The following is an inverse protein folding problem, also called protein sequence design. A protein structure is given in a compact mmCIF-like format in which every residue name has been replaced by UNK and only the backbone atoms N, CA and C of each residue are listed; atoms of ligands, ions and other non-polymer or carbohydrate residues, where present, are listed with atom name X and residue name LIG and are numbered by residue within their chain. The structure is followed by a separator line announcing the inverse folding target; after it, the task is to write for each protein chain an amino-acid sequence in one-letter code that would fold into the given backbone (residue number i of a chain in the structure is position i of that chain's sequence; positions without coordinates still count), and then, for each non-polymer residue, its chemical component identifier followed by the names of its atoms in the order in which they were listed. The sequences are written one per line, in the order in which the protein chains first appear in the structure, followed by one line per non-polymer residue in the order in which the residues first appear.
data_IF_590955246779
#
_entry.id   IF_590955246779
#
_cell.length_a   1.000
_cell.length_b   1.000
_cell.length_c   1.000
_cell.angle_alpha   90.00
_cell.angle_beta   90.00
_cell.angle_gamma   90.00
#
_symmetry.space_group_name_H-M   'P 1'
#
loop_
_entity.id
_entity.type
_entity.pdbx_description
1 polymer ?
#
# COMPACT_ATOMS: atom_id res chain seq x y z
N UNK A 1 -13.66 -44.10 -8.24
CA UNK A 1 -12.64 -43.44 -9.16
C UNK A 1 -12.63 -42.01 -9.19
N UNK A 2 -11.38 -41.39 -8.74
CA UNK A 2 -11.18 -40.18 -8.61
C UNK A 2 -12.00 -38.66 -8.37
N UNK A 3 -11.78 -38.29 -6.75
CA UNK A 3 -10.95 -37.12 -6.59
C UNK A 3 -12.09 -35.83 -7.03
N UNK A 4 -12.41 -35.25 -5.67
CA UNK A 4 -11.68 -34.14 -4.75
C UNK A 4 -11.30 -32.87 -5.63
N UNK A 5 -11.62 -31.60 -4.93
CA UNK A 5 -11.21 -30.51 -4.78
C UNK A 5 -12.52 -29.43 -4.61
N UNK A 6 -12.91 -29.04 -3.59
CA UNK A 6 -13.43 -27.62 -3.18
C UNK A 6 -12.69 -26.46 -3.77
N UNK A 7 -12.76 -26.05 -5.00
CA UNK A 7 -12.48 -24.62 -5.61
C UNK A 7 -12.86 -23.61 -4.49
N UNK A 8 -12.07 -22.84 -3.43
CA UNK A 8 -12.40 -22.25 -2.65
C UNK A 8 -12.94 -20.95 -3.44
N UNK A 9 -13.75 -20.06 -3.68
CA UNK A 9 -14.22 -18.95 -4.19
C UNK A 9 -13.51 -17.66 -3.66
N UNK A 10 -12.17 -17.59 -3.87
CA UNK A 10 -11.17 -16.60 -3.43
C UNK A 10 -11.86 -15.17 -3.89
N UNK A 11 -12.58 -14.36 -3.14
CA UNK A 11 -13.24 -13.20 -3.16
C UNK A 11 -12.38 -12.30 -3.54
N UNK A 12 -12.01 -11.77 -4.92
CA UNK A 12 -11.11 -10.94 -5.42
C UNK A 12 -11.62 -9.66 -5.01
N UNK A 13 -11.20 -9.01 -4.28
CA UNK A 13 -11.96 -7.46 -3.56
C UNK A 13 -11.55 -6.77 -4.71
N UNK A 14 -11.90 -6.24 -5.34
CA UNK A 14 -11.72 -4.99 -6.33
C UNK A 14 -11.77 -3.98 -5.72
N UNK A 15 -10.38 -3.09 -5.32
CA UNK A 15 -9.86 -2.21 -4.63
C UNK A 15 -10.83 -1.04 -5.12
N UNK A 16 -11.42 -0.16 -4.24
CA UNK A 16 -12.20 1.20 -5.07
C UNK A 16 -11.48 2.06 -4.92
N UNK A 17 -11.13 2.60 -5.60
CA UNK A 17 -10.37 4.12 -5.72
C UNK A 17 -10.51 4.94 -4.35
N UNK A 18 -9.46 5.10 -3.38
CA UNK A 18 -10.40 6.28 -2.04
C UNK A 18 -9.02 7.43 -2.61
N UNK A 19 -10.67 8.55 -2.50
CA UNK A 19 -10.35 9.62 -2.70
C UNK A 19 -11.01 10.60 -1.49
N UNK A 20 -9.70 11.45 -1.34
CA UNK A 20 -9.94 12.13 0.27
C UNK A 20 -9.66 13.58 -0.35
N UNK A 21 -10.65 14.45 -0.28
CA UNK A 21 -11.06 15.79 -0.62
C UNK A 21 -10.87 16.86 0.46
N UNK A 22 -11.58 16.63 1.73
CA UNK A 22 -11.35 17.41 3.15
C UNK A 22 -11.61 16.77 4.12
N UNK A 23 -10.89 15.36 3.85
CA UNK A 23 -10.88 15.17 5.12
C UNK A 23 -10.02 13.31 5.48
N UNK A 24 -9.49 12.41 6.03
CA UNK A 24 -8.77 11.65 6.34
C UNK A 24 -9.51 10.32 5.74
N UNK A 25 -8.77 9.26 5.07
CA UNK A 25 -9.02 8.02 4.76
C UNK A 25 -8.16 6.82 4.73
N UNK A 26 -9.10 6.04 5.56
CA UNK A 26 -8.25 4.85 6.31
C UNK A 26 -8.48 3.73 5.77
N UNK A 27 -7.83 2.94 4.42
CA UNK A 27 -7.81 1.82 3.95
C UNK A 27 -7.20 0.72 5.25
N UNK A 28 -7.93 -0.54 5.55
CA UNK A 28 -7.14 -1.47 6.23
C UNK A 28 -7.79 -3.01 5.74
N UNK A 29 -7.22 -2.96 4.33
CA UNK A 29 -7.38 -4.49 3.48
C UNK A 29 -6.53 -5.38 4.92
N UNK A 30 -7.89 -6.33 4.58
CA UNK A 30 -7.55 -7.57 5.92
C UNK A 30 -7.85 -8.83 4.72
N UNK A 31 -7.71 -8.89 3.76
CA UNK A 31 -7.62 -9.78 2.26
C UNK A 31 -6.13 -9.68 1.82
N UNK A 32 -6.47 -11.14 0.60
CA UNK A 32 -5.07 -11.18 -0.10
C UNK A 32 -5.09 -9.82 -1.19
N UNK A 33 -4.25 -8.89 -1.06
CA UNK A 33 -3.96 -7.79 -2.44
C UNK A 33 -2.89 -8.10 -3.16
N UNK A 34 -3.28 -7.80 -4.33
CA UNK A 34 -2.47 -7.63 -5.29
C UNK A 34 -2.34 -6.85 -6.70
N UNK A 35 -1.95 -6.62 -7.38
CA UNK A 35 -2.13 -5.59 -8.46
C UNK A 35 -2.30 -4.16 -8.43
N UNK A 36 -2.82 -3.59 -8.56
CA UNK A 36 -2.75 -1.82 -8.46
C UNK A 36 -3.59 -1.11 -7.62
N UNK A 37 -3.19 -0.53 -6.73
CA UNK A 37 -4.14 0.07 -5.65
C UNK A 37 -3.76 1.97 -6.11
N UNK A 38 -4.64 2.79 -5.58
CA UNK A 38 -4.53 3.98 -5.67
C UNK A 38 -4.74 5.06 -4.41
N UNK A 39 -4.13 5.96 -4.33
CA UNK A 39 -4.63 6.34 -2.70
C UNK A 39 -3.93 8.26 -3.22
N UNK A 40 -4.89 8.46 -2.94
CA UNK A 40 -4.59 10.07 -3.94
C UNK A 40 -5.87 11.31 -2.59
N UNK A 41 -4.37 11.78 -2.10
CA UNK A 41 -4.78 13.01 -0.96
C UNK A 41 -4.55 14.65 -1.60
N UNK A 42 -5.80 15.26 -1.77
CA UNK A 42 -5.93 16.95 -2.14
C UNK A 42 -5.44 17.75 -1.30
N UNK A 43 -6.64 17.68 -0.35
CA UNK A 43 -6.11 18.50 1.46
C UNK A 43 -6.11 17.61 2.14
N UNK A 44 -5.95 16.39 2.11
CA UNK A 44 -6.56 15.56 3.87
C UNK A 44 -5.16 14.68 4.08
N UNK A 45 -5.88 13.73 4.71
CA UNK A 45 -4.26 12.61 4.81
C UNK A 45 -5.56 10.97 4.18
N UNK A 46 -4.55 10.43 3.46
CA UNK A 46 -4.72 9.12 3.63
C UNK A 46 -3.94 8.23 4.53
N UNK A 47 -4.39 7.49 4.79
CA UNK A 47 -3.51 6.06 5.69
C UNK A 47 -4.23 4.71 5.23
N UNK A 48 -2.78 4.35 4.21
CA UNK A 48 -3.24 2.96 3.75
C UNK A 48 -2.41 1.92 4.21
N UNK A 49 -3.24 1.12 5.70
CA UNK A 49 -2.50 0.13 6.15
C UNK A 49 -2.51 -1.41 5.59
N UNK A 50 -1.81 -1.96 5.24
CA UNK A 50 -1.40 -3.05 4.50
C UNK A 50 -0.86 -4.12 5.41
N UNK A 51 -0.62 -3.88 6.42
CA UNK A 51 0.04 -4.50 8.04
C UNK A 51 -0.65 -5.89 7.84
N UNK A 52 -2.09 -5.77 7.81
CA UNK A 52 -3.29 -6.76 7.86
C UNK A 52 -3.41 -7.64 6.85
N UNK A 53 -3.36 -7.21 5.55
CA UNK A 53 -3.22 -7.62 4.23
C UNK A 53 -1.79 -8.79 3.90
N UNK A 54 -2.11 -10.11 3.55
CA UNK A 54 -1.26 -10.76 2.68
C UNK A 54 -1.16 -10.54 1.06
N UNK A 55 0.01 -9.59 1.15
CA UNK A 55 0.21 -9.33 -0.36
C UNK A 55 0.53 -10.48 -1.00
N UNK A 56 -0.20 -11.01 -2.07
CA UNK A 56 -0.15 -12.62 -3.37
C UNK A 56 1.36 -12.42 -4.21
N UNK A 57 1.60 -13.48 -4.96
CA UNK A 57 2.59 -13.42 -5.32
C UNK A 57 3.00 -12.32 -6.67
N UNK A 58 1.98 -11.83 -7.16
CA UNK A 58 2.01 -10.94 -8.27
C UNK A 58 2.60 -9.67 -8.21
N UNK A 59 2.64 -9.56 -6.24
CA UNK A 59 3.06 -8.23 -5.93
C UNK A 59 1.67 -7.16 -6.03
N UNK A 60 2.07 -5.90 -5.49
CA UNK A 60 1.24 -4.43 -5.30
C UNK A 60 2.02 -3.31 -5.75
N UNK A 61 1.14 -2.40 -6.81
CA UNK A 61 1.21 -1.44 -6.66
C UNK A 61 0.50 -0.59 -6.37
N UNK A 62 1.04 0.69 -5.78
CA UNK A 62 0.32 1.19 -4.76
C UNK A 62 0.22 2.99 -5.74
N UNK A 63 -0.43 3.54 -6.02
CA UNK A 63 -0.04 4.95 -6.91
C UNK A 63 -0.64 6.23 -6.01
N UNK A 64 0.64 6.27 -5.07
CA UNK A 64 0.20 7.32 -4.16
C UNK A 64 0.53 8.87 -4.61
N UNK A 65 -0.51 9.54 -4.50
CA UNK A 65 -0.68 11.06 -4.87
C UNK A 65 -1.13 11.53 -4.07
N UNK A 66 0.04 12.89 -3.30
CA UNK A 66 -0.14 13.77 -2.36
C UNK A 66 -0.32 15.18 -3.26
N UNK A 67 -1.03 15.90 -3.32
CA UNK A 67 -1.09 17.60 -3.65
C UNK A 67 -1.16 18.16 -2.79
N UNK A 68 -2.03 18.70 -1.48
CA UNK A 68 -1.73 19.73 -0.52
C UNK A 68 -2.11 19.06 0.54
N UNK A 69 -1.81 17.90 1.17
CA UNK A 69 -1.69 17.30 2.35
C UNK A 69 -0.78 15.78 2.29
N UNK A 70 -1.19 14.35 2.81
CA UNK A 70 -0.18 13.35 3.80
C UNK A 70 -0.41 12.34 2.69
N UNK A 71 -0.01 11.45 2.02
CA UNK A 71 -0.16 10.11 2.19
C UNK A 71 0.80 8.75 3.25
N UNK A 72 0.29 8.36 4.01
CA UNK A 72 1.04 7.26 4.85
C UNK A 72 0.47 5.94 4.81
N UNK A 73 1.79 5.31 4.29
CA UNK A 73 1.77 3.80 3.81
C UNK A 73 2.12 3.00 5.08
N UNK A 74 1.42 2.38 5.53
CA UNK A 74 2.47 1.32 6.01
C UNK A 74 1.89 -0.44 5.61
N UNK A 75 3.41 -0.65 5.70
CA UNK A 75 3.38 -2.01 4.93
C UNK A 75 3.70 -3.43 5.71
N UNK A 76 3.31 -4.39 5.22
CA UNK A 76 4.08 -5.45 6.17
C UNK A 76 5.36 -6.25 6.12
N UNK A 77 5.48 -6.04 7.53
CA UNK A 77 7.36 -6.14 7.79
C UNK A 77 7.91 -7.35 7.01
N UNK A 78 7.16 -8.43 6.60
CA UNK A 78 7.81 -9.34 5.20
C UNK A 78 8.38 -8.99 4.02
N UNK A 79 7.08 -7.60 4.19
CA UNK A 79 7.08 -6.82 2.69
C UNK A 79 8.33 -6.44 1.59
N UNK A 80 8.48 -6.73 0.64
CA UNK A 80 9.60 -6.10 -0.10
C UNK A 80 9.16 -4.44 -0.83
N UNK A 81 9.64 -3.92 -0.06
CA UNK A 81 9.35 -2.44 -0.30
C UNK A 81 10.33 -1.61 -1.84
N UNK A 82 9.96 -1.25 -2.56
CA UNK A 82 10.45 0.20 -3.33
C UNK A 82 9.53 1.33 -3.79
N UNK A 83 10.15 2.49 -3.34
CA UNK A 83 10.06 3.81 -4.02
C UNK A 83 10.31 4.70 -5.09
N UNK A 84 9.71 5.06 -5.86
CA UNK A 84 9.64 5.55 -7.09
C UNK A 84 8.86 6.86 -7.18
N UNK A 85 9.16 8.04 -7.11
CA UNK A 85 8.47 8.99 -7.74
C UNK A 85 9.53 10.46 -7.94
N UNK A 86 8.73 11.40 -7.81
CA UNK A 86 8.89 12.92 -8.13
C UNK A 86 8.42 13.99 -7.14
N UNK A 87 9.21 14.27 -5.73
CA UNK A 87 8.50 15.87 -5.01
C UNK A 87 9.12 17.14 -6.04
N UNK A 88 7.96 17.57 -5.85
CA UNK A 88 7.82 18.84 -6.50
C UNK A 88 7.99 20.25 -5.61
N UNK A 89 7.51 20.08 -4.45
CA UNK A 89 7.00 21.21 -3.36
C UNK A 89 7.11 20.14 -2.06
N UNK A 90 7.20 18.79 -2.13
CA UNK A 90 6.71 18.37 -0.89
C UNK A 90 7.99 17.30 -0.52
N UNK A 91 7.71 15.98 -0.01
CA UNK A 91 8.70 15.06 0.53
C UNK A 91 8.22 13.89 0.23
N UNK A 92 9.16 13.00 -0.15
CA UNK A 92 8.96 11.42 -0.47
C UNK A 92 9.60 11.16 0.81
N UNK A 93 9.29 10.19 1.83
CA UNK A 93 10.20 9.45 2.86
C UNK A 93 10.15 7.78 2.35
N UNK A 94 11.07 7.26 1.87
CA UNK A 94 10.85 5.97 1.72
C UNK A 94 11.04 5.07 3.07
N UNK A 95 10.93 3.68 3.05
CA UNK A 95 11.11 2.95 4.33
C UNK A 95 12.86 3.04 4.16
N UNK A 96 13.46 3.17 5.57
CA UNK A 96 14.86 2.46 5.67
C UNK A 96 15.40 1.55 4.96
N UNK A 97 14.55 0.29 5.21
CA UNK A 97 14.81 -1.23 4.66
C UNK A 97 13.52 -1.57 3.63
N UNK A 98 14.72 -1.62 3.08
CA UNK A 98 13.80 -2.47 1.32
C UNK A 98 12.80 -3.59 1.63
N UNK A 99 13.53 -4.74 2.95
CA UNK A 99 12.65 -5.72 3.57
C UNK A 99 13.42 -7.06 3.14
N UNK A 100 12.88 -8.22 3.01
CA UNK A 100 14.00 -9.24 2.76
C UNK A 100 13.58 -9.58 1.12
N UNK A 101 14.48 -9.79 0.50
CA UNK A 101 15.05 -9.80 -0.83
C UNK A 101 13.52 -10.81 -1.37
N UNK A 102 13.07 -11.87 -0.93
CA UNK A 102 11.94 -12.81 -1.42
C UNK A 102 10.97 -12.63 -0.51
N UNK A 103 10.80 -11.21 -0.34
CA UNK A 103 9.38 -10.68 0.34
C UNK A 103 8.53 -10.36 -0.95
N UNK A 104 7.28 -10.34 -0.24
CA UNK A 104 6.31 -9.55 -1.64
C UNK A 104 6.14 -8.69 -2.03
N UNK A 105 6.35 -8.41 -3.33
CA UNK A 105 6.87 -6.89 -3.84
C UNK A 105 5.38 -6.07 -3.73
N UNK A 106 6.20 -4.47 -3.18
CA UNK A 106 5.21 -3.66 -3.14
C UNK A 106 5.83 -2.60 -3.42
N UNK A 107 5.49 -2.15 -4.64
CA UNK A 107 6.00 -0.95 -5.63
C UNK A 107 5.19 0.24 -5.25
N UNK A 108 5.36 1.42 -4.68
CA UNK A 108 4.79 2.56 -4.29
C UNK A 108 5.28 3.35 -5.53
N UNK A 109 4.53 3.77 -6.01
CA UNK A 109 4.72 5.12 -7.17
C UNK A 109 4.09 6.59 -6.09
N UNK A 110 4.97 7.48 -6.11
CA UNK A 110 4.94 8.56 -5.38
C UNK A 110 4.81 10.16 -6.35
N UNK A 111 3.99 10.80 -5.73
CA UNK A 111 4.12 12.19 -6.60
C UNK A 111 3.20 13.09 -4.96
N UNK A 112 4.37 13.94 -4.88
CA UNK A 112 4.48 15.09 -3.88
C UNK A 112 4.51 16.25 -4.23
N UNK A 113 3.39 16.75 -4.73
CA UNK A 113 3.02 18.56 -4.91
C UNK A 113 3.45 19.55 -3.49
N UNK A 114 3.22 19.62 -2.65
CA UNK A 114 2.80 20.84 -1.81
C UNK A 114 2.25 19.67 -0.69
N UNK A 115 3.15 18.58 -0.45
CA UNK A 115 2.59 17.72 0.62
C UNK A 115 3.43 16.69 0.54
N UNK A 116 3.26 15.27 1.46
CA UNK A 116 4.07 14.21 1.87
C UNK A 116 3.68 12.65 1.37
N UNK A 117 4.29 12.06 1.11
CA UNK A 117 4.36 10.53 0.94
C UNK A 117 5.36 9.81 1.56
N UNK A 118 4.82 9.45 2.68
CA UNK A 118 5.53 8.18 3.83
C UNK A 118 5.07 7.00 3.65
N UNK A 119 6.25 6.44 3.59
CA UNK A 119 6.19 4.79 3.73
C UNK A 119 6.80 4.64 5.28
N UNK A 120 5.77 3.91 6.21
CA UNK A 120 6.30 3.00 7.47
C UNK A 120 6.12 1.63 7.05
N UNK A 121 7.33 1.17 8.33
CA UNK A 121 7.05 -0.43 7.96
C UNK A 121 6.35 -1.01 9.10
N UNK A 122 4.72 -1.93 9.64
CA UNK A 122 4.33 -2.53 10.62
C UNK A 122 5.71 -3.19 11.12
N UNK A 123 5.37 -2.95 12.61
CA UNK A 123 6.36 -3.63 13.95
C UNK A 123 6.16 -4.93 13.51
N UNK A 124 7.67 -5.89 13.35
CA UNK A 124 7.13 -7.61 13.72
C UNK A 124 6.75 -7.62 15.00
N UNK A 125 5.49 -8.18 14.37
CA UNK A 125 4.51 -9.22 15.64
C UNK A 125 5.28 -10.12 15.98
N UNK A 126 6.06 -9.45 17.50
CA UNK A 126 6.24 -10.63 18.58
C UNK A 126 5.19 -11.71 18.62
N UNK A 127 5.68 -13.04 17.99
CA UNK A 127 4.94 -14.23 18.65
C UNK A 127 5.56 -15.56 19.66
#
# INVERSE_FOLDING_TARGET
MVDARADGLVAREGVRPQLAVLSETKARPTGIVEGKMSAVSVLGNVQLDLSHASIGTAGVVVSARAFLGAVNITVPADARVSMTGLPLIGSLSPTREPGPVDGPSVVVKAFAGMGSVTIHRAEPRDH
#
